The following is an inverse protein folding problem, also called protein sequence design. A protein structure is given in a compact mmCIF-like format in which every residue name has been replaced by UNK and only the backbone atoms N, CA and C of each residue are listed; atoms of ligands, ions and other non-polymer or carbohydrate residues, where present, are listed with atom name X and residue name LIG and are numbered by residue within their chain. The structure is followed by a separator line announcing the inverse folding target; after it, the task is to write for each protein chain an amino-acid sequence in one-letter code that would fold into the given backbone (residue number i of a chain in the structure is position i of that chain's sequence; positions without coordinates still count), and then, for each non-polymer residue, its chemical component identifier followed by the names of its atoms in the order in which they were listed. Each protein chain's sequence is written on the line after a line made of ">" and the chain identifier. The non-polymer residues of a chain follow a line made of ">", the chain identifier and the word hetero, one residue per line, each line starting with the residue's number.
data_IF_623116163234
#
_entry.id   IF_623116163234
#
_cell.length_a   1.000
_cell.length_b   1.000
_cell.length_c   1.000
_cell.angle_alpha   90.00
_cell.angle_beta   90.00
_cell.angle_gamma   90.00
#
_symmetry.space_group_name_H-M   'P 1'
#
loop_
_entity.id
_entity.type
_entity.pdbx_description
1 polymer ?
#
# COMPACT_ATOMS: atom_id res chain seq x y z
N UNK A 1 37.05 17.48 9.72
CA UNK A 1 35.77 16.72 9.78
C UNK A 1 36.04 15.20 10.27
N UNK A 2 36.05 15.21 11.38
CA UNK A 2 36.22 13.96 12.36
C UNK A 2 35.03 12.63 11.97
N UNK A 3 35.50 11.61 11.41
CA UNK A 3 35.35 10.36 11.59
C UNK A 3 35.37 10.15 13.04
N UNK A 4 33.88 9.57 13.56
CA UNK A 4 33.41 9.22 14.62
C UNK A 4 33.21 8.08 14.45
N UNK A 5 34.32 7.24 14.75
CA UNK A 5 34.51 6.17 14.50
C UNK A 5 34.10 5.31 15.66
N UNK A 6 33.02 4.58 16.10
CA UNK A 6 33.16 3.12 16.68
C UNK A 6 31.80 2.99 16.48
N UNK A 7 32.13 1.68 15.78
CA UNK A 7 31.06 0.17 15.75
C UNK A 7 31.14 -0.43 16.22
N UNK A 8 30.76 0.15 17.45
CA UNK A 8 30.14 -0.85 18.94
C UNK A 8 29.19 -2.34 18.25
N UNK A 9 29.25 -2.92 18.20
CA UNK A 9 28.50 -4.53 17.95
C UNK A 9 27.58 -3.91 19.31
N UNK A 10 26.78 -3.11 19.72
CA UNK A 10 25.75 -2.87 20.26
C UNK A 10 25.29 -4.44 20.42
N UNK A 11 25.18 -5.20 21.36
CA UNK A 11 24.73 -6.34 22.07
C UNK A 11 23.00 -6.08 21.61
N UNK A 12 22.96 -6.26 20.26
CA UNK A 12 21.07 -6.40 19.98
C UNK A 12 20.17 -7.27 20.99
N UNK A 13 19.95 -6.55 21.84
CA UNK A 13 18.80 -7.35 22.85
C UNK A 13 17.50 -6.23 22.92
N UNK A 14 16.69 -7.20 22.85
CA UNK A 14 15.41 -6.29 23.65
C UNK A 14 15.85 -5.81 25.10
N UNK A 15 15.44 -4.05 25.05
CA UNK A 15 15.73 -3.98 27.30
C UNK A 15 14.56 -4.19 27.45
N UNK A 16 13.06 -4.36 26.72
CA UNK A 16 12.06 -4.40 27.87
C UNK A 16 12.06 -5.60 28.74
N UNK A 17 12.68 -5.31 30.08
CA UNK A 17 12.34 -6.50 30.99
C UNK A 17 10.92 -7.32 30.93
N UNK A 18 9.67 -7.20 30.01
CA UNK A 18 8.97 -7.85 30.03
C UNK A 18 8.95 -9.20 28.75
N UNK A 19 9.72 -8.73 27.50
CA UNK A 19 9.98 -9.56 26.20
C UNK A 19 10.71 -11.17 27.16
N UNK A 20 10.27 -11.94 26.39
CA UNK A 20 10.20 -13.24 26.47
C UNK A 20 11.65 -13.88 25.72
N UNK A 21 11.91 -13.31 25.03
CA UNK A 21 12.70 -13.85 23.76
C UNK A 21 14.05 -12.53 23.88
N UNK A 22 14.82 -11.94 24.54
CA UNK A 22 15.45 -10.36 24.49
C UNK A 22 16.73 -10.35 23.37
N UNK A 23 17.29 -11.84 23.16
CA UNK A 23 18.11 -12.12 22.29
C UNK A 23 17.42 -12.76 21.04
N UNK A 24 16.50 -13.20 20.84
CA UNK A 24 15.84 -14.10 20.22
C UNK A 24 15.40 -13.46 18.41
N UNK A 25 15.14 -12.44 18.75
CA UNK A 25 15.06 -11.68 17.31
C UNK A 25 15.94 -11.51 16.15
N UNK A 26 15.82 -11.26 15.01
CA UNK A 26 16.80 -11.50 13.93
C UNK A 26 16.68 -9.42 13.39
N UNK A 27 15.39 -8.85 14.06
CA UNK A 27 15.58 -7.38 13.81
C UNK A 27 15.30 -6.78 15.41
N UNK A 28 16.28 -5.71 15.40
CA UNK A 28 16.29 -4.68 16.86
C UNK A 28 15.50 -3.27 16.05
N UNK A 29 14.96 -2.56 17.21
CA UNK A 29 14.16 -1.11 16.74
C UNK A 29 14.65 0.02 17.37
N UNK A 30 15.61 0.53 17.59
CA UNK A 30 16.18 1.69 18.61
C UNK A 30 15.21 2.92 18.05
N UNK A 31 14.60 3.09 19.92
CA UNK A 31 13.56 3.96 19.79
C UNK A 31 14.44 5.75 20.58
N UNK A 32 14.20 6.37 19.05
CA UNK A 32 14.50 7.63 19.92
C UNK A 32 13.80 8.64 20.31
N UNK A 33 14.06 9.73 21.17
CA UNK A 33 13.17 10.50 21.64
C UNK A 33 12.59 11.33 21.03
N UNK A 34 12.78 11.56 19.10
CA UNK A 34 11.44 12.49 18.48
C UNK A 34 10.99 11.05 17.71
N UNK A 35 11.09 10.10 18.28
CA UNK A 35 10.57 8.95 17.41
C UNK A 35 8.84 9.16 17.35
N UNK A 36 8.20 9.45 16.25
CA UNK A 36 6.20 9.63 16.18
C UNK A 36 6.29 8.58 15.56
N UNK A 37 6.20 7.22 15.47
CA UNK A 37 5.87 6.57 14.18
C UNK A 37 5.04 6.25 15.11
N UNK A 38 3.32 6.20 14.11
CA UNK A 38 2.32 5.24 13.59
C UNK A 38 1.51 6.01 14.83
N UNK A 39 1.41 7.23 15.08
CA UNK A 39 0.58 8.24 15.87
C UNK A 39 0.57 7.66 18.04
N UNK A 40 1.26 6.77 17.95
CA UNK A 40 1.55 6.56 19.27
C UNK A 40 2.80 7.59 20.32
N UNK A 41 2.68 7.90 21.63
CA UNK A 41 3.60 8.14 22.51
C UNK A 41 4.62 7.46 22.69
N UNK A 42 5.78 7.37 22.45
CA UNK A 42 7.20 6.49 22.29
C UNK A 42 8.37 7.08 23.14
N UNK A 43 7.31 8.59 23.99
CA UNK A 43 8.58 9.15 25.17
C UNK A 43 8.53 8.11 26.33
N UNK A 44 8.03 7.38 26.47
CA UNK A 44 7.70 6.48 27.91
C UNK A 44 9.79 5.04 27.45
N UNK A 45 9.59 4.72 26.35
CA UNK A 45 10.33 4.06 25.94
C UNK A 45 11.87 4.63 24.92
N UNK A 46 11.88 5.94 25.24
CA UNK A 46 12.76 6.32 24.74
C UNK A 46 14.76 6.18 25.06
N UNK A 47 15.29 5.69 24.13
CA UNK A 47 16.49 5.31 24.43
C UNK A 47 16.32 3.65 24.31
N UNK A 48 15.10 3.13 24.46
CA UNK A 48 15.37 1.37 24.69
C UNK A 48 15.59 0.87 23.63
N UNK A 49 15.84 -0.62 23.26
CA UNK A 49 16.08 -0.96 22.47
C UNK A 49 14.55 -2.50 22.54
N UNK A 50 14.19 -2.47 21.24
CA UNK A 50 12.70 -3.49 21.54
C UNK A 50 12.90 -4.38 20.17
N UNK A 51 13.18 -5.85 20.30
CA UNK A 51 13.00 -6.68 19.17
C UNK A 51 11.95 -6.55 18.23
N UNK A 52 11.75 -7.32 16.83
CA UNK A 52 10.43 -6.85 15.93
C UNK A 52 8.78 -7.47 16.85
N UNK A 53 9.07 -8.29 17.92
CA UNK A 53 7.66 -8.57 18.40
C UNK A 53 7.34 -7.19 19.23
N UNK A 54 8.08 -7.02 19.93
CA UNK A 54 7.92 -5.76 21.09
C UNK A 54 7.57 -4.41 20.74
N UNK A 55 8.75 -4.21 19.31
CA UNK A 55 8.27 -2.98 18.71
C UNK A 55 6.60 -2.87 17.89
N UNK A 56 6.30 -3.70 17.63
CA UNK A 56 5.48 -3.84 16.77
C UNK A 56 4.03 -4.29 17.64
N UNK A 57 4.23 -5.06 18.74
CA UNK A 57 2.75 -4.58 19.86
C UNK A 57 3.02 -3.31 20.37
N UNK A 58 3.81 -2.69 20.62
CA UNK A 58 3.54 -1.23 21.07
C UNK A 58 3.06 -0.29 20.09
N UNK A 59 3.85 -0.50 18.65
CA UNK A 59 3.22 0.52 17.64
C UNK A 59 1.70 0.02 17.46
N UNK A 60 0.99 -0.92 17.54
CA UNK A 60 -0.01 -1.74 17.58
C UNK A 60 -1.63 -1.64 18.38
N UNK A 61 -0.55 -1.66 19.62
CA UNK A 61 -1.42 -1.51 21.07
C UNK A 61 -1.37 -0.03 21.68
N UNK A 62 -0.28 0.54 21.44
CA UNK A 62 0.57 1.80 22.67
C UNK A 62 0.33 1.01 23.96
N UNK A 63 1.11 -0.35 24.42
CA UNK A 63 1.39 -0.91 25.36
C UNK A 63 2.28 -1.94 24.82
N UNK A 64 3.09 -2.24 25.87
CA UNK A 64 4.25 -3.19 25.83
C UNK A 64 3.57 -4.64 26.88
N UNK A 65 2.88 -3.72 27.70
CA UNK A 65 2.57 -4.89 28.54
C UNK A 65 1.50 -6.24 27.83
N UNK A 66 1.81 -7.03 28.99
CA UNK A 66 1.30 -8.51 28.45
C UNK A 66 0.44 -8.60 29.50
N UNK A 67 -0.65 -8.41 29.39
CA UNK A 67 -2.33 -8.82 30.25
C UNK A 67 -1.89 -10.14 30.54
N UNK A 68 -2.18 -10.54 31.58
CA UNK A 68 -2.02 -11.69 32.06
C UNK A 68 -3.36 -12.54 31.70
N UNK A 69 -4.03 -12.18 30.56
CA UNK A 69 -5.25 -12.29 29.73
C UNK A 69 -4.66 -13.45 28.75
N UNK A 70 -3.39 -12.83 28.33
CA UNK A 70 -2.90 -13.60 27.32
C UNK A 70 -2.19 -15.11 27.77
N UNK A 71 -2.18 -15.51 29.27
CA UNK A 71 -2.11 -16.70 29.72
C UNK A 71 -3.14 -17.38 29.89
N UNK A 72 -3.78 -16.89 29.64
CA UNK A 72 -5.28 -17.91 30.14
C UNK A 72 -6.10 -18.29 28.71
N UNK A 73 -5.60 -20.02 28.03
CA UNK A 73 -6.47 -20.47 27.10
C UNK A 73 -7.90 -20.04 27.01
N UNK A 74 -7.94 -19.35 25.69
CA UNK A 74 -9.82 -18.92 25.67
C UNK A 74 -10.55 -19.86 26.23
N UNK A 75 -11.50 -19.78 26.66
CA UNK A 75 -12.23 -20.32 27.20
C UNK A 75 -12.84 -21.42 26.01
N UNK A 76 -13.01 -22.83 26.33
CA UNK A 76 -13.08 -23.96 24.94
C UNK A 76 -14.38 -23.75 24.54
N UNK A 77 -15.49 -22.97 24.85
CA UNK A 77 -16.65 -22.72 23.97
C UNK A 77 -16.21 -22.11 22.19
N UNK A 78 -17.32 -22.62 21.99
CA UNK A 78 -17.17 -22.50 20.34
C UNK A 78 -17.00 -20.93 19.93
N UNK A 79 -15.96 -20.22 19.25
CA UNK A 79 -15.59 -18.90 19.33
C UNK A 79 -16.33 -18.66 18.03
N UNK A 80 -17.35 -17.64 18.74
CA UNK A 80 -18.03 -16.94 17.74
C UNK A 80 -17.49 -15.35 17.29
N UNK A 81 -17.44 -14.88 16.13
CA UNK A 81 -17.52 -13.41 15.89
C UNK A 81 -18.56 -12.61 16.65
N UNK A 82 -18.36 -11.92 17.21
CA UNK A 82 -19.50 -11.20 18.43
C UNK A 82 -20.29 -10.46 17.01
N UNK A 83 -19.83 -9.71 15.65
CA UNK A 83 -20.74 -9.07 14.62
C UNK A 83 -21.48 -9.91 14.35
N UNK A 84 -22.77 -9.30 14.34
CA UNK A 84 -24.04 -10.39 13.55
C UNK A 84 -23.52 -10.25 12.20
N UNK A 85 -23.26 -10.23 11.60
CA UNK A 85 -23.14 -9.59 9.97
C UNK A 85 -22.03 -10.28 9.76
N UNK A 86 -21.21 -11.25 10.22
CA UNK A 86 -20.04 -12.08 9.92
C UNK A 86 -20.17 -13.23 9.36
N UNK A 87 -19.99 -13.04 8.15
CA UNK A 87 -20.10 -14.75 7.84
C UNK A 87 -18.78 -15.69 7.48
N UNK A 88 -18.03 -15.03 7.95
CA UNK A 88 -17.00 -16.28 8.46
C UNK A 88 -17.07 -17.17 8.97
N UNK A 89 -17.37 -18.72 8.40
CA UNK A 89 -17.47 -20.11 8.53
C UNK A 89 -16.55 -20.52 8.22
N UNK A 90 -15.81 -21.42 9.09
CA UNK A 90 -14.32 -22.19 8.65
C UNK A 90 -13.75 -22.13 10.37
N UNK A 91 -13.02 -23.55 10.07
CA UNK A 91 -12.36 -24.56 11.17
C UNK A 91 -11.08 -23.50 11.60
N UNK A 92 -10.96 -22.65 10.63
CA UNK A 92 -8.84 -21.78 10.59
C UNK A 92 -9.44 -20.85 10.85
N UNK A 93 -10.11 -20.28 11.50
CA UNK A 93 -10.72 -18.88 11.68
C UNK A 93 -9.69 -17.92 12.75
N UNK A 94 -8.79 -17.07 12.85
CA UNK A 94 -8.42 -16.60 14.03
C UNK A 94 -9.22 -15.55 14.28
N UNK A 95 -9.33 -15.45 16.23
CA UNK A 95 -10.31 -14.86 16.87
C UNK A 95 -9.06 -14.45 17.72
N UNK A 96 -9.43 -12.63 17.82
CA UNK A 96 -8.81 -12.09 18.72
C UNK A 96 -10.08 -11.68 19.49
N UNK A 97 -9.86 -11.00 20.93
CA UNK A 97 -10.49 -10.60 21.73
C UNK A 97 -10.13 -9.07 22.14
N UNK A 98 -10.63 -8.24 21.80
CA UNK A 98 -10.65 -6.85 21.77
C UNK A 98 -10.53 -5.75 23.43
N UNK A 99 -9.74 -5.91 23.75
CA UNK A 99 -9.15 -5.59 25.14
C UNK A 99 -10.22 -3.96 25.27
N UNK A 100 -10.63 -3.90 26.69
CA UNK A 100 -10.56 -2.51 26.87
C UNK A 100 -9.85 -1.27 26.60
N UNK A 101 -10.16 -0.25 26.02
CA UNK A 101 -9.06 1.03 25.54
C UNK A 101 -8.31 0.39 24.48
N UNK A 102 -8.28 -0.79 23.66
CA UNK A 102 -7.72 -0.84 22.56
C UNK A 102 -7.92 0.25 21.50
N UNK A 103 -6.69 0.70 21.07
CA UNK A 103 -6.82 2.06 20.02
C UNK A 103 -6.07 1.47 18.77
N UNK A 104 -6.26 0.62 18.32
CA UNK A 104 -5.83 0.07 17.40
C UNK A 104 -5.86 0.47 16.11
N UNK A 105 -4.63 1.14 15.17
CA UNK A 105 -5.61 1.86 13.97
C UNK A 105 -5.90 3.15 13.92
N UNK A 106 -5.11 3.67 15.17
CA UNK A 106 -6.45 5.18 15.60
C UNK A 106 -7.72 5.11 15.96
N UNK A 107 -8.60 4.22 15.89
CA UNK A 107 -10.17 3.72 16.15
C UNK A 107 -9.96 3.73 17.53
N UNK A 108 -11.98 4.44 17.96
CA UNK A 108 -11.78 4.29 19.35
C UNK A 108 -12.99 2.44 19.14
N UNK A 109 -12.36 1.69 19.96
CA UNK A 109 -12.75 0.47 20.43
C UNK A 109 -13.67 -0.01 21.42
N UNK A 110 -14.24 1.30 21.57
CA UNK A 110 -15.18 1.34 23.36
C UNK A 110 -15.80 0.40 22.81
N UNK A 111 -17.23 0.76 22.08
CA UNK A 111 -18.01 -0.42 21.57
C UNK A 111 -18.22 -1.27 21.33
N UNK A 112 -16.49 -2.24 21.22
CA UNK A 112 -16.30 -3.69 20.66
C UNK A 112 -15.33 -3.78 22.35
N UNK A 113 -15.29 -3.67 23.05
CA UNK A 113 -14.39 -4.16 24.33
C UNK A 113 -15.14 -5.03 24.70
N UNK A 114 -14.20 -6.44 25.34
CA UNK A 114 -14.37 -7.61 26.02
C UNK A 114 -14.97 -8.25 24.45
N UNK A 115 -15.71 -7.86 23.36
CA UNK A 115 -15.97 -8.71 22.08
C UNK A 115 -14.83 -9.30 21.40
N UNK A 116 -15.23 -10.45 21.10
CA UNK A 116 -14.36 -11.65 19.90
C UNK A 116 -14.74 -10.99 18.47
N UNK A 117 -13.75 -10.79 18.12
CA UNK A 117 -13.61 -10.60 16.21
C UNK A 117 -12.89 -11.93 15.93
N UNK A 118 -13.39 -12.07 14.31
CA UNK A 118 -12.76 -12.85 13.62
C UNK A 118 -11.41 -11.55 12.70
N UNK A 119 -10.09 -12.51 12.60
CA UNK A 119 -9.54 -11.68 12.25
C UNK A 119 -9.95 -10.57 10.70
N UNK A 120 -11.16 -10.86 10.28
CA UNK A 120 -11.45 -10.22 8.66
C UNK A 120 -11.86 -8.67 9.29
N UNK A 121 -13.29 -9.77 10.78
CA UNK A 121 -13.68 -8.16 11.50
C UNK A 121 -12.87 -7.36 11.97
N UNK A 122 -11.89 -7.70 12.53
CA UNK A 122 -10.79 -6.90 13.51
C UNK A 122 -9.87 -6.00 12.43
N UNK A 123 -9.66 -6.89 11.26
CA UNK A 123 -8.99 -5.74 10.32
C UNK A 123 -10.00 -4.97 9.44
N UNK A 124 -11.16 -4.93 9.30
CA UNK A 124 -11.96 -4.53 8.89
C UNK A 124 -12.36 -2.96 9.91
N UNK A 125 -12.40 -3.23 10.83
CA UNK A 125 -12.33 -2.12 11.94
C UNK A 125 -11.54 -1.34 12.18
N UNK A 126 -10.19 -1.81 12.39
CA UNK A 126 -9.16 -1.15 12.17
C UNK A 126 -8.96 -0.01 11.41
N UNK A 127 -9.22 -0.97 9.91
CA UNK A 127 -9.06 0.34 9.01
C UNK A 127 -10.39 1.01 8.45
N UNK A 128 -11.34 0.99 8.74
CA UNK A 128 -12.58 1.77 8.66
C UNK A 128 -13.19 2.16 9.52
N UNK A 129 -13.11 2.18 10.85
CA UNK A 129 -13.44 2.06 12.16
C UNK A 129 -15.53 1.78 11.84
N UNK A 130 -15.80 0.93 10.81
CA UNK A 130 -17.21 0.34 11.30
C UNK A 130 -16.83 -1.06 10.67
N UNK A 131 -17.79 -1.90 11.47
CA UNK A 131 -17.65 -3.44 11.14
C UNK A 131 -18.73 -3.83 9.99
N UNK A 132 -19.60 -2.61 9.45
CA UNK A 132 -20.77 -3.05 9.09
C UNK A 132 -19.85 -3.05 7.27
N UNK A 133 -19.95 -4.06 6.52
CA UNK A 133 -19.86 -3.72 5.16
C UNK A 133 -20.54 -2.97 4.59
N UNK A 134 -20.01 -1.73 4.38
CA UNK A 134 -20.66 -0.44 3.79
C UNK A 134 -21.39 -2.04 2.60
N UNK A 135 -22.53 -1.38 2.66
CA UNK A 135 -23.27 -2.20 1.76
C UNK A 135 -23.09 -1.70 0.18
N UNK A 136 -22.71 -1.86 -0.44
CA UNK A 136 -22.15 -1.28 -1.44
C UNK A 136 -23.01 -2.66 -2.37
N UNK A 137 -24.18 -2.33 -1.85
CA UNK A 137 -25.53 -3.19 -2.51
C UNK A 137 -25.03 -3.23 -4.47
N UNK A 138 -24.92 -4.08 -4.39
CA UNK A 138 -24.03 -4.44 -6.22
C UNK A 138 -25.10 -3.27 -6.91
N UNK A 139 -24.38 -2.15 -7.38
CA UNK A 139 -25.38 -1.23 -8.11
C UNK A 139 -25.83 -2.16 -9.15
N UNK A 140 -27.54 -1.65 -9.55
CA UNK A 140 -27.87 -2.79 -10.48
C UNK A 140 -27.14 -2.50 -12.02
N UNK A 141 -27.43 -3.07 -12.76
CA UNK A 141 -26.12 -3.07 -13.89
C UNK A 141 -26.06 -2.01 -14.69
N UNK A 142 -28.04 -1.45 -15.05
CA UNK A 142 -28.24 -0.28 -15.45
C UNK A 142 -27.29 0.82 -14.80
N UNK A 143 -27.30 0.89 -13.79
CA UNK A 143 -26.48 2.08 -12.82
C UNK A 143 -24.86 2.17 -12.31
N UNK A 144 -24.38 1.21 -13.10
CA UNK A 144 -22.78 0.78 -13.19
C UNK A 144 -22.04 1.58 -14.37
N UNK A 145 -22.41 3.09 -14.65
CA UNK A 145 -21.78 3.64 -15.28
C UNK A 145 -21.08 4.89 -14.52
N UNK A 146 -19.82 5.38 -15.05
CA UNK A 146 -18.86 6.45 -14.72
C UNK A 146 -19.95 7.72 -15.10
N UNK A 147 -20.12 8.48 -14.26
CA UNK A 147 -20.77 9.62 -14.19
C UNK A 147 -20.01 11.13 -14.81
N UNK A 148 -18.65 10.96 -14.86
CA UNK A 148 -17.88 11.79 -15.55
C UNK A 148 -17.88 12.12 -17.04
N UNK A 149 -18.57 12.90 -17.33
CA UNK A 149 -18.84 12.74 -19.06
C UNK A 149 -17.56 12.76 -20.10
N UNK A 150 -16.21 13.07 -19.49
CA UNK A 150 -14.96 12.88 -20.42
C UNK A 150 -14.37 11.70 -19.78
N UNK A 151 -15.34 10.79 -19.70
CA UNK A 151 -14.76 9.01 -19.26
C UNK A 151 -14.54 8.34 -20.50
N UNK A 152 -13.31 8.07 -21.23
CA UNK A 152 -13.53 7.25 -22.26
C UNK A 152 -13.91 5.66 -22.35
N UNK A 153 -14.41 5.60 -20.85
CA UNK A 153 -14.93 3.85 -20.83
C UNK A 153 -15.95 3.98 -20.02
N UNK A 154 -17.18 5.02 -20.06
CA UNK A 154 -18.00 4.42 -18.73
C UNK A 154 -18.44 3.18 -18.10
N UNK A 155 -18.29 2.40 -18.80
CA UNK A 155 -19.26 1.08 -18.34
C UNK A 155 -17.86 0.08 -18.38
N UNK A 156 -16.92 0.18 -19.01
CA UNK A 156 -15.87 -0.71 -18.75
C UNK A 156 -14.90 -1.01 -17.43
N UNK A 157 -15.56 -0.80 -16.59
CA UNK A 157 -15.00 -0.96 -15.09
C UNK A 157 -15.57 -2.32 -14.22
N UNK A 158 -14.73 -2.71 -13.63
CA UNK A 158 -15.23 -3.73 -12.61
C UNK A 158 -15.75 -3.37 -11.19
N UNK A 159 -15.33 -2.08 -11.07
CA UNK A 159 -15.60 -1.36 -9.97
C UNK A 159 -16.24 0.32 -10.09
N UNK A 160 -17.00 0.17 -9.03
CA UNK A 160 -17.68 1.88 -9.22
C UNK A 160 -17.48 2.58 -7.53
N UNK A 161 -17.27 3.72 -7.44
CA UNK A 161 -17.07 4.36 -6.02
C UNK A 161 -17.99 5.45 -6.31
N UNK A 162 -19.11 5.47 -5.17
CA UNK A 162 -20.04 6.69 -5.43
C UNK A 162 -18.86 7.45 -3.87
N UNK A 163 -19.28 8.68 -4.45
CA UNK A 163 -18.60 9.63 -3.83
C UNK A 163 -19.36 10.62 -2.98
N UNK A 164 -19.26 10.24 -1.37
CA UNK A 164 -20.39 11.05 -0.74
C UNK A 164 -20.01 12.62 -0.16
N UNK A 165 -18.67 13.13 -0.74
CA UNK A 165 -18.48 14.20 -0.54
C UNK A 165 -17.85 14.56 0.95
N UNK A 166 -17.58 13.61 1.98
CA UNK A 166 -17.20 13.58 3.09
C UNK A 166 -15.59 12.84 2.61
N UNK A 167 -15.13 12.37 1.65
CA UNK A 167 -14.19 11.68 1.76
C UNK A 167 -12.83 12.44 1.12
N UNK A 168 -11.91 12.33 2.22
CA UNK A 168 -10.85 13.02 2.35
C UNK A 168 -9.49 11.73 1.51
N UNK A 169 -10.35 10.92 1.10
CA UNK A 169 -9.08 10.29 0.27
C UNK A 169 -8.12 10.89 -0.62
N UNK A 170 -6.61 10.30 -0.06
CA UNK A 170 -5.56 11.18 -0.68
C UNK A 170 -5.22 12.76 -0.50
N UNK A 171 -6.16 13.06 0.29
CA UNK A 171 -5.79 14.49 0.57
C UNK A 171 -6.45 15.84 -0.27
N UNK A 172 -7.14 14.78 -1.20
CA UNK A 172 -7.93 15.84 -2.26
C UNK A 172 -9.39 16.02 -1.64
N UNK A 173 -9.77 16.99 -2.15
CA UNK A 173 -11.38 17.50 -1.69
C UNK A 173 -12.30 17.11 -2.90
N UNK A 174 -13.09 16.27 -2.36
CA UNK A 174 -14.30 15.76 -2.96
C UNK A 174 -15.55 15.98 -3.49
N UNK A 175 -15.66 17.11 -2.75
CA UNK A 175 -17.12 17.78 -2.52
C UNK A 175 -17.49 18.11 -3.69
N UNK A 176 -16.84 18.67 -4.59
CA UNK A 176 -17.92 18.89 -6.25
C UNK A 176 -17.77 17.53 -7.15
N UNK A 177 -17.63 16.55 -6.33
CA UNK A 177 -18.15 15.24 -7.33
C UNK A 177 -19.47 14.30 -6.20
N UNK A 178 -19.66 15.21 -4.90
CA UNK A 178 -20.72 14.61 -3.84
C UNK A 178 -21.74 13.92 -4.80
N UNK A 179 -22.06 12.72 -4.62
CA UNK A 179 -23.35 11.90 -5.62
C UNK A 179 -22.47 11.36 -6.44
N UNK A 180 -21.44 11.55 -7.14
CA UNK A 180 -20.63 11.44 -8.53
C UNK A 180 -20.69 9.71 -8.53
N UNK A 181 -20.77 8.51 -9.32
CA UNK A 181 -20.12 7.51 -9.76
C UNK A 181 -19.14 7.33 -10.71
N UNK A 182 -18.02 7.20 -10.09
CA UNK A 182 -16.36 7.38 -10.58
C UNK A 182 -16.42 5.74 -10.97
N UNK A 183 -16.29 5.14 -12.13
CA UNK A 183 -15.27 4.34 -12.54
C UNK A 183 -13.85 4.55 -11.70
N UNK A 184 -13.28 2.74 -11.76
CA UNK A 184 -11.57 3.28 -10.84
C UNK A 184 -10.68 3.55 -11.41
N UNK A 185 -11.04 4.20 -12.97
CA UNK A 185 -9.77 4.75 -13.51
C UNK A 185 -9.52 6.41 -12.97
N UNK A 186 -11.26 6.67 -13.13
CA UNK A 186 -11.30 8.36 -12.70
C UNK A 186 -10.84 8.36 -11.69
N UNK A 187 -11.82 7.54 -10.27
CA UNK A 187 -11.37 8.10 -9.09
C UNK A 187 -9.83 8.07 -8.47
N UNK A 188 -9.44 7.01 -9.17
CA UNK A 188 -7.71 6.85 -8.74
C UNK A 188 -6.77 8.39 -9.68
N UNK A 189 -7.39 8.72 -10.69
CA UNK A 189 -6.87 10.15 -11.24
C UNK A 189 -6.82 10.83 -10.77
N UNK A 190 -8.14 11.37 -9.36
CA UNK A 190 -8.78 12.22 -9.04
C UNK A 190 -7.81 12.38 -7.72
N UNK A 191 -7.72 11.17 -6.98
CA UNK A 191 -7.32 10.98 -5.80
C UNK A 191 -5.62 11.06 -5.83
N UNK A 192 -5.39 11.16 -7.40
CA UNK A 192 -3.64 11.68 -7.33
C UNK A 192 -3.84 12.76 -7.82
N UNK A 193 -4.40 13.35 -8.40
CA UNK A 193 -4.18 14.75 -9.28
C UNK A 193 -5.06 15.76 -8.98
N UNK A 194 -6.26 15.37 -8.03
CA UNK A 194 -7.45 17.06 -7.56
C UNK A 194 -7.66 17.14 -8.86
N UNK A 195 -7.63 16.25 -9.83
CA UNK A 195 -8.52 16.46 -10.91
C UNK A 195 -8.78 15.58 -12.06
N UNK A 196 -9.83 15.46 -12.45
CA UNK A 196 -10.62 14.61 -13.12
C UNK A 196 -10.03 14.77 -14.60
N UNK A 197 -10.37 15.65 -14.97
CA UNK A 197 -9.18 16.61 -16.66
C UNK A 197 -8.13 16.07 -16.73
N UNK A 198 -8.29 15.82 -18.01
CA UNK A 198 -7.14 14.94 -18.60
C UNK A 198 -5.83 16.18 -18.62
N UNK A 199 -5.03 16.25 -18.19
CA UNK A 199 -3.71 17.08 -18.17
C UNK A 199 -3.58 17.38 -19.99
N UNK A 200 -3.64 18.65 -20.45
CA UNK A 200 -3.87 18.59 -22.11
C UNK A 200 -2.46 17.74 -22.26
N UNK A 201 -2.57 16.62 -22.94
CA UNK A 201 -1.44 16.20 -23.36
C UNK A 201 -0.66 16.94 -24.07
N UNK A 202 0.33 17.50 -23.07
CA UNK A 202 1.63 18.38 -24.26
C UNK A 202 2.06 17.50 -24.99
N UNK A 203 1.24 17.45 -26.34
CA UNK A 203 1.76 17.07 -27.59
C UNK A 203 3.74 17.63 -27.58
N UNK A 204 4.03 16.73 -26.82
CA UNK A 204 5.42 17.07 -27.10
C UNK A 204 5.74 17.47 -28.61
N UNK A 205 6.64 18.85 -28.48
CA UNK A 205 7.06 19.41 -29.75
C UNK A 205 7.73 18.45 -30.55
N UNK A 206 7.23 18.21 -32.04
CA UNK A 206 7.52 17.34 -32.82
C UNK A 206 8.83 16.69 -32.64
N UNK A 207 9.38 15.81 -32.20
CA UNK A 207 10.67 15.39 -31.77
C UNK A 207 11.69 15.47 -33.42
N UNK A 208 12.54 15.62 -33.16
CA UNK A 208 13.41 15.51 -34.68
C UNK A 208 12.94 14.29 -35.32
N UNK A 209 12.69 13.94 -36.83
CA UNK A 209 11.97 12.79 -37.36
C UNK A 209 13.30 11.82 -36.78
N UNK A 210 12.63 10.50 -36.11
CA UNK A 210 13.54 9.46 -35.94
C UNK A 210 14.34 8.99 -37.12
N UNK A 211 15.27 8.90 -37.17
CA UNK A 211 15.91 7.99 -38.09
C UNK A 211 16.63 6.34 -37.24
N UNK A 212 16.41 5.32 -38.15
CA UNK A 212 17.64 4.40 -37.74
C UNK A 212 18.75 5.07 -38.19
N UNK A 213 20.13 4.70 -37.09
CA UNK A 213 21.12 4.86 -37.30
C UNK A 213 22.14 4.10 -37.81
N UNK A 214 21.41 2.62 -37.80
CA UNK A 214 21.79 1.61 -38.27
C UNK A 214 22.25 1.97 -40.09
N UNK A 215 23.61 2.28 -40.29
CA UNK A 215 24.38 2.19 -41.47
C UNK A 215 23.53 1.18 -42.87
N UNK A 216 23.13 0.02 -42.50
CA UNK A 216 22.71 -0.77 -43.67
C UNK A 216 21.45 -0.87 -43.32
N UNK A 217 20.70 -0.03 -42.64
CA UNK A 217 19.04 -0.27 -42.77
C UNK A 217 18.22 0.39 -43.99
N UNK A 218 17.91 -0.58 -44.77
CA UNK A 218 17.00 -0.48 -46.06
C UNK A 218 16.19 1.13 -46.23
N UNK A 219 15.40 1.25 -45.08
CA UNK A 219 14.54 1.93 -45.12
C UNK A 219 14.61 3.22 -43.44
N UNK A 220 15.84 3.69 -43.46
CA UNK A 220 16.26 4.29 -42.05
C UNK A 220 15.11 5.36 -42.00
N UNK A 221 14.45 6.19 -42.95
CA UNK A 221 12.90 7.13 -42.40
C UNK A 221 11.86 6.42 -41.87
N UNK A 222 11.32 5.29 -42.89
CA UNK A 222 9.76 5.12 -43.17
C UNK A 222 10.11 3.81 -42.03
N UNK A 223 10.26 3.64 -40.76
CA UNK A 223 10.12 2.79 -39.79
C UNK A 223 8.67 3.11 -38.82
N UNK A 224 7.90 2.19 -38.74
CA UNK A 224 6.49 2.09 -37.86
C UNK A 224 7.31 2.67 -36.15
N UNK A 225 8.20 1.72 -35.42
CA UNK A 225 8.33 1.89 -34.59
C UNK A 225 10.33 1.77 -34.35
N UNK A 226 10.49 3.05 -33.71
CA UNK A 226 12.20 3.43 -33.09
C UNK A 226 12.22 2.40 -31.70
N UNK A 227 13.65 2.32 -31.45
CA UNK A 227 14.05 1.81 -30.35
C UNK A 227 15.22 2.33 -29.79
N UNK A 228 15.60 3.23 -28.69
CA UNK A 228 16.96 4.08 -28.73
C UNK A 228 17.62 2.60 -27.49
N UNK A 229 18.88 2.41 -28.30
CA UNK A 229 19.73 1.50 -27.55
C UNK A 229 20.27 2.27 -26.24
N UNK A 230 20.82 1.57 -25.35
CA UNK A 230 21.28 2.44 -24.09
C UNK A 230 22.67 0.88 -24.19
N UNK A 231 23.60 1.68 -23.96
CA UNK A 231 25.07 0.43 -23.81
C UNK A 231 25.14 -0.44 -22.53
N UNK A 232 24.05 -0.61 -21.68
CA UNK A 232 23.68 -1.21 -20.70
C UNK A 232 22.57 -2.33 -21.00
N UNK A 233 22.83 -2.30 -22.40
CA UNK A 233 20.99 -3.56 -22.98
C UNK A 233 21.80 -4.97 -23.07
N UNK A 234 20.93 -5.49 -22.50
CA UNK A 234 21.50 -6.96 -22.29
C UNK A 234 20.70 -8.24 -23.19
N UNK A 235 19.72 -7.37 -24.36
CA UNK A 235 18.62 -7.97 -25.21
C UNK A 235 19.22 -9.16 -25.98
N UNK A 236 18.88 -10.48 -25.77
CA UNK A 236 19.43 -11.74 -26.73
C UNK A 236 21.09 -12.13 -26.58
N UNK A 237 21.74 -11.25 -25.15
CA UNK A 237 23.12 -11.71 -25.15
C UNK A 237 24.33 -11.26 -25.91
N UNK A 238 23.96 -10.29 -26.95
CA UNK A 238 24.51 -9.44 -27.43
C UNK A 238 25.16 -8.27 -26.70
N UNK A 239 26.38 -7.75 -26.82
CA UNK A 239 26.78 -7.18 -26.88
C UNK A 239 26.61 -5.72 -27.21
N UNK A 240 25.96 -4.91 -26.84
CA UNK A 240 25.17 -3.59 -27.54
C UNK A 240 26.12 -2.00 -27.03
N UNK A 241 27.61 -2.56 -26.37
CA UNK A 241 28.33 -0.95 -26.33
C UNK A 241 28.51 -0.40 -27.03
N UNK A 242 28.25 -1.06 -28.55
CA UNK A 242 29.26 -0.23 -30.24
C UNK A 242 27.73 0.75 -30.57
N UNK A 243 26.45 0.18 -30.14
CA UNK A 243 25.25 1.01 -30.54
C UNK A 243 24.90 1.67 -29.60
N UNK A 244 25.28 1.95 -28.20
CA UNK A 244 25.09 2.89 -27.04
C UNK A 244 25.11 4.25 -28.27
N UNK A 245 23.56 4.96 -27.63
CA UNK A 245 22.69 6.50 -27.72
C UNK A 245 22.20 6.02 -29.67
N UNK A 246 22.32 4.72 -30.23
CA UNK A 246 21.95 5.17 -31.36
C UNK A 246 20.20 4.98 -31.54
N UNK A 247 19.67 5.11 -32.05
CA UNK A 247 18.03 4.43 -32.53
C UNK A 247 17.92 3.77 -33.66
N UNK A 248 17.71 2.19 -33.18
CA UNK A 248 17.27 1.56 -34.60
C UNK A 248 16.28 1.62 -34.57
N UNK A 249 15.52 0.95 -35.81
CA UNK A 249 14.14 0.24 -36.37
C UNK A 249 14.10 -1.09 -35.62
N UNK A 250 12.64 -1.08 -35.74
CA UNK A 250 12.47 -2.51 -35.11
C UNK A 250 13.05 -3.57 -35.67
N UNK A 251 13.03 -3.60 -37.30
CA UNK A 251 13.45 -4.36 -38.13
C UNK A 251 15.02 -4.65 -37.76
N UNK A 252 15.88 -3.64 -38.05
CA UNK A 252 17.15 -3.72 -37.36
C UNK A 252 17.66 -4.59 -36.30
N UNK A 253 16.72 -3.69 -35.23
CA UNK A 253 16.93 -4.54 -33.59
C UNK A 253 17.01 -5.59 -33.27
N UNK A 254 15.47 -6.56 -34.33
CA UNK A 254 15.36 -7.88 -34.38
C UNK A 254 16.81 -8.40 -34.85
N UNK A 255 17.15 -7.99 -36.01
CA UNK A 255 17.83 -8.54 -36.77
C UNK A 255 19.16 -9.06 -36.10
N UNK A 256 19.94 -8.15 -34.87
CA UNK A 256 21.02 -7.48 -34.27
C UNK A 256 20.51 -8.37 -32.65
N UNK A 257 19.43 -8.91 -32.50
CA UNK A 257 19.46 -9.44 -31.46
C UNK A 257 18.97 -11.16 -31.22
N UNK A 258 18.90 -11.38 -32.94
CA UNK A 258 18.60 -12.97 -33.08
C UNK A 258 20.89 -13.55 -33.08
#
# INVERSE_FOLDING_TARGET
>A
MSKVGSSDTLRKHCTFAGCKKPDGSLNYYQIGADKATGGKDWSPLAGSVLCAACYMRFKDRGTLERSDKDKKPPPTGVKKCAYSGCEASGENIKFLVIDAGCNAGGKDWSALADSMLCQTCYDRYRKHGTLDKADAKPLDGSARKCMFDQCDKPEDSRRFVQIDGESAAGGQDWSSLAGVLLCMACYDRFRKHGSLEKAPRKKAPPGPPKKCSYHLCPQPDDCKKYIKIYGDSTAGGQDWSMLDGNTLCLTCYMRFKD
#
